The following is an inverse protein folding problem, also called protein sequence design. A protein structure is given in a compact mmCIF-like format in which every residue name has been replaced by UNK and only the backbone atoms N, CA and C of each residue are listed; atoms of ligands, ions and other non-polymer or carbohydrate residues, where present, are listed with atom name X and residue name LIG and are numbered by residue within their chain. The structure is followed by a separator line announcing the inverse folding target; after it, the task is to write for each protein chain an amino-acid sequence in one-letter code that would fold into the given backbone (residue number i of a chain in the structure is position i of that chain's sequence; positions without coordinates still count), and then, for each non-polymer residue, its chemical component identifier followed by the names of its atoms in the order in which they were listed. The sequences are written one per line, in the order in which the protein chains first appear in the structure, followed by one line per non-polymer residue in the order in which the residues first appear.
data_IF_701178909787
#
_entry.id   IF_701178909787
#
_cell.length_a   1.000
_cell.length_b   1.000
_cell.length_c   1.000
_cell.angle_alpha   90.00
_cell.angle_beta   90.00
_cell.angle_gamma   90.00
#
_symmetry.space_group_name_H-M   'P 1'
#
loop_
_entity.id
_entity.type
_entity.pdbx_description
1 polymer ?
#
# COMPACT_ATOMS: atom_id res chain seq x y z
N UNK A 1 -7.06 -5.71 8.86
CA UNK A 1 -5.78 -5.99 7.83
C UNK A 1 -4.55 -5.11 8.08
N UNK A 2 -4.38 -4.86 9.44
CA UNK A 2 -3.86 -4.20 10.42
C UNK A 2 -3.29 -4.69 11.90
N UNK A 3 -4.36 -5.03 12.39
CA UNK A 3 -4.63 -5.89 13.99
C UNK A 3 -3.03 -6.78 13.64
N UNK A 4 -1.94 -6.74 14.70
CA UNK A 4 -1.13 -7.69 15.09
C UNK A 4 -1.59 -9.12 15.13
N UNK A 5 -0.74 -9.94 15.41
CA UNK A 5 -1.23 -11.40 15.58
C UNK A 5 -1.29 -12.09 17.30
N UNK A 6 -0.09 -10.97 17.16
CA UNK A 6 0.49 -11.01 19.40
C UNK A 6 -1.04 -10.83 19.76
N UNK A 7 -1.51 -9.13 19.73
CA UNK A 7 -3.14 -9.18 20.00
C UNK A 7 -4.24 -9.81 19.65
N UNK A 8 -3.73 -10.73 18.75
CA UNK A 8 -4.61 -11.38 18.62
C UNK A 8 -5.07 -13.00 19.65
N UNK A 9 -3.43 -13.11 19.43
CA UNK A 9 -3.00 -14.11 20.25
C UNK A 9 -2.96 -14.57 21.95
N UNK A 10 -3.55 -13.12 22.13
CA UNK A 10 -3.85 -12.95 23.78
C UNK A 10 -4.80 -13.99 24.36
N UNK A 11 -6.20 -14.15 24.05
CA UNK A 11 -7.10 -14.98 24.52
C UNK A 11 -7.00 -16.88 23.97
N UNK A 12 -6.55 -17.01 22.99
CA UNK A 12 -6.28 -18.09 22.48
C UNK A 12 -5.33 -19.37 23.83
N UNK A 13 -6.09 -20.52 23.85
CA UNK A 13 -5.41 -21.58 24.50
C UNK A 13 -3.81 -22.09 24.24
N UNK A 14 -4.24 -21.79 22.87
CA UNK A 14 -2.45 -22.46 22.04
C UNK A 14 -2.24 -21.71 21.20
N UNK A 15 -1.59 -20.92 21.43
CA UNK A 15 -1.28 -19.30 20.00
C UNK A 15 -0.84 -20.25 19.29
N UNK A 16 0.18 -20.97 19.87
CA UNK A 16 1.01 -21.48 18.30
C UNK A 16 0.56 -21.96 17.16
N UNK A 17 -0.87 -21.97 17.33
CA UNK A 17 -1.20 -22.84 16.10
C UNK A 17 -2.17 -21.45 15.22
N UNK A 18 -2.12 -20.33 16.41
CA UNK A 18 -2.72 -19.15 14.87
C UNK A 18 -1.16 -19.00 13.97
N UNK A 19 -2.21 -18.54 12.58
CA UNK A 19 -1.23 -17.93 11.58
C UNK A 19 -2.58 -17.33 11.01
N UNK A 20 -1.71 -15.80 10.24
CA UNK A 20 -2.81 -15.06 9.44
C UNK A 20 -2.79 -15.12 8.28
N UNK A 21 -4.14 -15.23 7.74
CA UNK A 21 -4.51 -15.51 6.38
C UNK A 21 -5.19 -14.09 5.81
N UNK A 22 -3.78 -12.93 5.04
CA UNK A 22 -4.43 -11.80 4.84
C UNK A 22 -4.66 -11.69 3.21
N UNK A 23 -5.96 -12.31 2.76
CA UNK A 23 -6.66 -11.75 1.49
C UNK A 23 -6.64 -9.88 1.10
N UNK A 24 -7.04 -9.70 -0.17
CA UNK A 24 -6.93 -8.42 -0.85
C UNK A 24 -7.84 -8.54 -1.71
N UNK A 25 -8.57 -7.15 -1.82
CA UNK A 25 -10.27 -7.11 -1.90
C UNK A 25 -10.29 -6.33 -3.78
N UNK A 26 -10.50 -6.89 -4.90
CA UNK A 26 -11.29 -8.38 -4.91
C UNK A 26 -10.41 -10.21 -5.01
N UNK A 27 -11.05 -10.62 -4.10
CA UNK A 27 -10.29 -11.89 -3.49
C UNK A 27 -10.06 -12.71 -4.49
N UNK A 28 -11.23 -12.44 -5.80
CA UNK A 28 -11.06 -13.67 -6.85
C UNK A 28 -9.61 -13.21 -7.46
N UNK A 29 -9.69 -11.92 -8.39
CA UNK A 29 -8.68 -11.24 -8.90
C UNK A 29 -7.28 -11.23 -8.70
N UNK A 30 -7.23 -10.75 -6.96
CA UNK A 30 -5.93 -10.78 -6.73
C UNK A 30 -5.24 -12.08 -6.30
N UNK A 31 -4.23 -12.30 -6.80
CA UNK A 31 -3.34 -13.32 -6.80
C UNK A 31 -2.79 -13.42 -5.35
N UNK A 32 -2.37 -12.21 -4.50
CA UNK A 32 -1.76 -12.53 -3.27
C UNK A 32 -2.23 -13.15 -2.24
N UNK A 33 -1.79 -13.36 -1.62
CA UNK A 33 -1.92 -13.77 0.12
C UNK A 33 -1.32 -13.63 0.76
N UNK A 34 -0.60 -12.32 2.22
CA UNK A 34 0.14 -12.84 2.99
C UNK A 34 -0.09 -13.49 4.27
N UNK A 35 0.69 -15.09 5.06
CA UNK A 35 0.79 -15.59 5.62
C UNK A 35 1.25 -15.14 6.56
N UNK A 36 0.66 -14.48 7.70
CA UNK A 36 1.27 -13.75 8.98
C UNK A 36 1.76 -14.72 9.58
N UNK A 37 2.81 -14.64 10.27
CA UNK A 37 3.66 -15.25 11.43
C UNK A 37 4.18 -14.65 12.52
N UNK A 38 3.19 -14.86 13.77
CA UNK A 38 3.29 -14.13 14.86
C UNK A 38 4.32 -14.94 15.43
N UNK A 39 5.03 -14.10 16.57
CA UNK A 39 6.34 -14.66 17.39
C UNK A 39 5.90 -16.08 17.97
N UNK A 40 4.97 -16.73 18.10
CA UNK A 40 4.72 -18.01 18.37
C UNK A 40 4.57 -18.97 17.40
N UNK A 41 4.15 -18.84 16.62
CA UNK A 41 3.16 -19.48 15.26
C UNK A 41 4.42 -20.43 14.59
N UNK A 42 3.73 -21.64 15.37
CA UNK A 42 4.80 -22.74 15.00
C UNK A 42 4.87 -22.92 13.13
N UNK A 43 6.25 -23.32 12.42
CA UNK A 43 6.44 -23.60 11.33
C UNK A 43 5.60 -24.38 10.59
N UNK A 44 5.08 -25.66 11.34
CA UNK A 44 3.80 -26.63 10.53
C UNK A 44 3.11 -25.96 10.17
N UNK A 45 2.27 -24.78 11.25
CA UNK A 45 1.48 -24.21 10.92
C UNK A 45 1.48 -23.04 9.84
N UNK A 46 2.46 -22.45 9.78
CA UNK A 46 2.81 -21.27 8.04
C UNK A 46 3.00 -22.54 7.29
N UNK A 47 3.38 -23.42 7.28
CA UNK A 47 3.70 -24.34 5.76
C UNK A 47 2.21 -24.96 5.60
N UNK A 48 1.53 -25.22 6.06
CA UNK A 48 -0.05 -25.98 6.13
C UNK A 48 -0.46 -24.70 5.09
N UNK A 49 -0.30 -23.33 5.92
CA UNK A 49 -1.25 -22.15 5.37
C UNK A 49 -0.81 -21.62 4.05
N UNK A 50 0.91 -21.78 3.40
CA UNK A 50 1.26 -21.99 2.34
C UNK A 50 0.53 -22.76 1.69
N UNK A 51 0.78 -24.12 2.00
CA UNK A 51 -0.46 -25.11 1.40
C UNK A 51 -1.68 -24.89 0.84
N UNK A 52 -2.48 -24.68 1.62
CA UNK A 52 -3.70 -24.25 1.74
C UNK A 52 -3.86 -22.94 0.59
N UNK A 53 -3.21 -21.75 0.81
CA UNK A 53 -3.30 -20.53 -0.58
C UNK A 53 -2.66 -21.29 -1.88
N UNK A 54 -1.63 -21.97 -2.14
CA UNK A 54 -1.31 -22.21 -3.01
C UNK A 54 -2.64 -23.66 -3.93
N UNK A 55 -3.01 -24.65 -2.48
CA UNK A 55 -4.02 -25.33 -3.82
C UNK A 55 -5.55 -24.21 -3.73
N UNK A 56 -5.69 -23.43 -3.49
CA UNK A 56 -6.70 -21.94 -4.05
C UNK A 56 -6.71 -21.45 -5.60
N UNK A 57 -5.21 -21.75 -5.85
CA UNK A 57 -4.07 -20.81 -7.17
C UNK A 57 -3.94 -19.42 -6.20
N UNK A 58 -3.42 -18.98 -5.32
CA UNK A 58 -2.89 -18.13 -5.24
C UNK A 58 -1.71 -18.15 -4.45
N UNK A 59 -1.06 -17.06 -4.47
CA UNK A 59 0.55 -16.80 -4.49
C UNK A 59 1.04 -16.46 -2.96
N UNK A 60 0.94 -17.16 -2.29
CA UNK A 60 1.25 -17.24 -0.75
C UNK A 60 2.93 -16.01 -0.55
N UNK A 61 2.61 -15.07 0.36
CA UNK A 61 3.71 -14.35 1.18
C UNK A 61 3.89 -14.64 1.85
N UNK A 62 5.13 -15.12 3.10
CA UNK A 62 5.53 -15.07 3.73
C UNK A 62 5.67 -13.82 4.45
N UNK A 63 4.80 -13.35 5.43
CA UNK A 63 5.39 -11.87 7.03
C UNK A 63 5.45 -11.90 8.14
N UNK A 64 6.33 -11.42 8.43
CA UNK A 64 6.32 -10.97 10.13
C UNK A 64 5.00 -10.42 10.55
N UNK A 65 4.81 -10.48 11.66
CA UNK A 65 3.44 -10.11 12.31
C UNK A 65 3.98 -8.25 12.89
N UNK A 66 3.52 -7.59 12.00
CA UNK A 66 3.58 -5.93 12.28
C UNK A 66 2.11 -5.66 11.83
N UNK A 67 1.96 -4.26 12.05
CA UNK A 67 1.33 -3.12 11.74
C UNK A 67 1.10 -3.21 10.26
N UNK A 68 -0.12 -3.81 9.63
CA UNK A 68 -0.17 -3.56 8.11
C UNK A 68 0.63 -4.39 7.43
N UNK A 69 1.19 -4.98 7.86
CA UNK A 69 1.70 -6.67 7.87
C UNK A 69 3.23 -5.96 6.64
N UNK A 70 3.52 -6.28 5.29
CA UNK A 70 4.22 -5.80 4.15
C UNK A 70 3.47 -4.77 3.64
N UNK A 71 2.62 -5.20 2.86
CA UNK A 71 1.47 -4.74 1.74
C UNK A 71 1.06 -3.31 2.23
N UNK A 72 0.18 -3.41 3.11
CA UNK A 72 -0.52 -2.06 4.00
C UNK A 72 0.43 -1.15 4.64
N UNK A 73 1.72 -1.69 5.11
CA UNK A 73 2.68 -1.14 5.89
C UNK A 73 3.68 -0.39 4.63
N UNK A 74 3.60 -0.71 3.57
CA UNK A 74 4.61 -0.15 2.54
C UNK A 74 3.45 0.69 1.43
N UNK A 75 1.99 0.87 1.56
CA UNK A 75 1.20 1.77 0.92
C UNK A 75 0.37 2.33 1.67
N UNK A 76 0.44 2.90 2.95
CA UNK A 76 0.02 3.74 3.65
C UNK A 76 0.71 5.16 3.40
N UNK A 77 2.69 5.39 3.03
CA UNK A 77 2.85 6.17 3.65
C UNK A 77 2.84 6.89 2.07
N UNK A 78 2.61 6.06 0.66
CA UNK A 78 2.35 6.93 -0.27
C UNK A 78 0.94 7.73 -0.17
N UNK A 79 0.20 6.85 -0.05
CA UNK A 79 -1.67 7.81 0.06
C UNK A 79 -1.34 8.71 1.23
N UNK A 80 -0.44 8.70 2.36
CA UNK A 80 -0.79 10.01 3.21
C UNK A 80 0.07 11.56 2.72
N UNK A 81 1.50 10.85 1.56
CA UNK A 81 1.56 11.47 1.21
C UNK A 81 0.60 12.05 -0.58
N UNK A 82 0.27 11.45 -1.13
CA UNK A 82 -0.92 11.93 -1.89
C UNK A 82 -2.06 13.21 -1.18
N UNK A 83 -2.74 12.33 0.23
CA UNK A 83 -3.35 13.31 1.40
C UNK A 83 -2.36 14.58 1.72
N UNK A 84 -0.95 14.81 1.81
CA UNK A 84 -0.66 16.09 2.30
C UNK A 84 -0.72 16.81 1.11
N UNK A 85 -0.19 16.77 -0.16
CA UNK A 85 -0.27 17.02 -1.07
C UNK A 85 -1.45 18.20 -1.48
N UNK A 86 -2.86 16.73 -1.77
CA UNK A 86 -3.87 17.79 -1.97
C UNK A 86 -4.56 18.76 -0.85
N UNK A 87 -4.02 18.58 0.46
CA UNK A 87 -4.21 19.41 1.83
C UNK A 87 -3.45 20.71 1.25
N UNK A 88 -2.45 20.81 0.61
CA UNK A 88 -1.89 21.37 0.58
C UNK A 88 -1.98 22.71 -0.96
N UNK A 89 -3.11 21.70 -1.41
CA UNK A 89 -3.65 22.77 -2.68
C UNK A 89 -3.30 22.06 -3.99
N UNK A 90 -2.62 21.39 -4.03
CA UNK A 90 -2.34 20.23 -5.63
C UNK A 90 -3.63 19.67 -5.84
N UNK A 91 -4.04 19.83 -7.47
CA UNK A 91 -5.42 19.31 -7.86
C UNK A 91 -5.05 17.72 -7.24
N UNK A 92 -6.27 17.17 -7.18
CA UNK A 92 -6.64 15.65 -6.95
C UNK A 92 -6.61 15.00 -8.66
N UNK A 93 -6.88 15.50 -9.32
CA UNK A 93 -6.42 15.10 -10.82
C UNK A 93 -5.18 14.92 -11.06
N UNK A 94 -4.21 15.85 -11.05
CA UNK A 94 -2.79 15.92 -10.67
C UNK A 94 -1.89 14.81 -10.15
N UNK A 95 -2.29 14.80 -8.77
CA UNK A 95 -1.86 13.85 -8.25
C UNK A 95 -2.27 12.58 -8.36
N UNK A 96 -3.54 12.29 -8.99
CA UNK A 96 -3.73 10.71 -9.36
C UNK A 96 -3.05 10.52 -10.88
N UNK A 97 -3.07 11.26 -12.00
CA UNK A 97 -2.60 11.30 -13.25
C UNK A 97 -0.87 11.09 -12.90
N UNK A 98 0.02 11.91 -11.96
CA UNK A 98 1.37 11.72 -11.96
C UNK A 98 1.04 10.44 -11.19
N UNK A 99 0.51 10.03 -10.54
CA UNK A 99 1.03 8.23 -10.08
C UNK A 99 0.59 7.21 -11.20
N UNK A 100 -0.84 7.72 -11.95
CA UNK A 100 -0.49 6.88 -13.56
C UNK A 100 0.39 6.91 -14.36
N UNK A 101 1.27 8.40 -14.32
CA UNK A 101 2.11 8.24 -15.29
C UNK A 101 3.46 7.68 -15.15
N UNK A 102 3.36 7.43 -13.65
CA UNK A 102 4.47 6.57 -12.86
C UNK A 102 4.64 5.64 -13.35
N UNK A 103 3.05 5.10 -13.26
CA UNK A 103 2.81 3.50 -13.78
C UNK A 103 1.89 2.85 -12.35
N UNK A 104 1.28 3.58 -11.74
CA UNK A 104 0.66 3.22 -11.01
C UNK A 104 -0.74 2.64 -11.90
N UNK A 105 -1.54 1.51 -11.33
CA UNK A 105 -2.49 1.21 -11.87
C UNK A 105 -3.80 2.17 -11.88
N UNK A 106 -4.03 2.92 -10.95
CA UNK A 106 -4.64 4.07 -10.51
C UNK A 106 -4.05 5.28 -9.45
N UNK A 107 -4.82 6.38 -9.75
CA UNK A 107 -4.13 7.15 -8.60
C UNK A 107 -4.70 7.17 -7.15
N UNK A 108 -3.82 7.61 -6.37
CA UNK A 108 -3.64 6.89 -4.93
C UNK A 108 -5.24 7.68 -3.80
N UNK A 109 -5.82 9.19 -4.91
CA UNK A 109 -7.23 9.21 -3.64
C UNK A 109 -8.22 8.57 -4.37
N UNK A 110 -8.25 8.30 -6.05
CA UNK A 110 -9.31 7.39 -6.59
C UNK A 110 -9.25 5.91 -5.70
N UNK A 111 -7.75 5.28 -5.15
CA UNK A 111 -7.88 4.05 -4.92
C UNK A 111 -8.07 4.02 -3.70
N UNK A 112 -7.93 4.97 -2.67
CA UNK A 112 -8.41 5.68 -1.10
C UNK A 112 -9.82 5.49 -1.11
N UNK A 113 -10.60 6.54 -2.29
CA UNK A 113 -12.32 6.48 -2.04
C UNK A 113 -12.74 4.97 -2.32
N UNK A 114 -12.23 4.15 -3.19
CA UNK A 114 -12.62 2.61 -3.26
C UNK A 114 -12.39 1.93 -2.59
N UNK A 115 -11.07 1.73 -1.61
CA UNK A 115 -11.07 1.08 -0.60
C UNK A 115 -12.16 1.70 0.72
N UNK A 116 -12.10 2.93 1.09
CA UNK A 116 -12.90 3.86 1.84
C UNK A 116 -11.84 4.68 2.63
N UNK A 117 -12.30 5.84 2.60
CA UNK A 117 -11.70 7.39 3.91
C UNK A 117 -11.07 6.16 5.63
N UNK A 118 -12.70 6.32 5.69
CA UNK A 118 -12.38 5.56 7.23
C UNK A 118 -11.82 4.54 7.39
N UNK A 119 -11.51 3.46 6.59
CA UNK A 119 -10.20 2.32 6.45
C UNK A 119 -8.98 3.05 6.54
N UNK A 120 -9.04 4.14 5.38
CA UNK A 120 -7.24 4.75 5.25
C UNK A 120 -7.05 5.75 6.28
N UNK A 121 -8.15 6.39 7.01
CA UNK A 121 -7.80 6.98 8.58
C UNK A 121 -7.26 6.24 9.22
N UNK A 122 -7.66 4.76 10.22
CA UNK A 122 -7.90 4.19 10.90
C UNK A 122 -7.00 3.22 10.46
N UNK A 123 -5.88 3.06 9.11
CA UNK A 123 -4.56 2.07 9.15
C UNK A 123 -3.66 3.48 9.17
N UNK A 124 -3.87 4.79 8.71
CA UNK A 124 -2.86 5.47 8.90
C UNK A 124 -2.71 6.39 10.61
N UNK A 125 -3.94 5.95 11.41
CA UNK A 125 -3.48 5.88 12.70
C UNK A 125 -2.68 4.81 13.65
N UNK A 126 -2.76 3.63 12.92
CA UNK A 126 -2.57 2.50 13.78
C UNK A 126 -0.63 2.62 13.17
N UNK A 127 -0.58 2.87 11.75
CA UNK A 127 0.70 2.85 11.47
C UNK A 127 1.33 4.29 12.11
N UNK A 128 0.93 5.42 12.79
CA UNK A 128 1.45 6.88 13.52
C UNK A 128 1.58 7.36 12.09
N UNK A 129 1.18 7.48 11.08
CA UNK A 129 1.57 8.06 10.05
C UNK A 129 0.36 9.15 9.47
N UNK A 130 -0.71 9.33 10.21
CA UNK A 130 -1.85 10.55 10.20
C UNK A 130 -1.23 11.63 10.91
N UNK A 131 -1.53 13.01 10.29
CA UNK A 131 -1.39 14.32 11.59
C UNK A 131 -2.52 14.17 12.69
N UNK A 132 -1.35 14.65 13.46
CA UNK A 132 -2.05 15.21 14.54
C UNK A 132 -2.63 15.81 15.01
N UNK A 133 -2.74 16.80 13.79
CA UNK A 133 -3.62 18.04 13.83
C UNK A 133 -3.64 18.10 12.38
N UNK A 134 -5.16 19.11 12.36
CA UNK A 134 -6.13 19.16 11.06
C UNK A 134 -6.03 17.99 9.52
N UNK A 135 -5.84 16.81 10.33
CA UNK A 135 -6.47 15.87 9.03
C UNK A 135 -7.55 15.59 8.72
N UNK A 136 -7.29 15.94 8.05
CA UNK A 136 -8.66 15.88 6.53
C UNK A 136 -8.76 14.34 6.14
N UNK A 137 -8.65 13.11 6.27
CA UNK A 137 -9.43 12.16 6.43
C UNK A 137 -10.18 12.02 7.04
N UNK A 138 -9.96 12.45 9.18
CA UNK A 138 -10.78 12.80 9.53
C UNK A 138 -11.41 13.52 9.93
N UNK A 139 -11.50 14.35 9.11
CA UNK A 139 -12.88 15.57 8.90
C UNK A 139 -13.36 15.15 7.76
N UNK A 140 -13.08 14.60 6.55
CA UNK A 140 -13.94 13.80 5.94
C UNK A 140 -14.64 12.82 6.42
N UNK A 141 -13.95 11.91 7.21
CA UNK A 141 -14.75 10.64 7.93
C UNK A 141 -16.31 11.50 8.68
N UNK A 142 -15.57 12.15 9.61
CA UNK A 142 -16.93 12.93 10.58
C UNK A 142 -17.82 13.44 9.71
N UNK A 143 -17.88 13.80 8.21
CA UNK A 143 -18.75 14.54 7.37
C UNK A 143 -19.60 13.25 6.77
N UNK A 144 -19.21 12.35 7.07
CA UNK A 144 -19.68 11.03 6.07
C UNK A 144 -19.35 10.67 4.85
N UNK A 145 -18.38 11.70 4.57
CA UNK A 145 -17.76 11.17 2.56
C UNK A 145 -16.88 10.13 3.17
N UNK A 146 -16.49 8.88 3.02
CA UNK A 146 -16.29 7.66 3.25
C UNK A 146 -16.16 7.57 1.86
N UNK A 147 -15.53 7.87 0.48
CA UNK A 147 -15.43 8.08 -0.96
C UNK A 147 -16.70 6.73 -1.56
N UNK A 148 -16.63 6.24 -2.27
CA UNK A 148 -17.09 5.05 -3.44
C UNK A 148 -18.44 4.31 -2.42
N UNK A 149 -18.45 4.22 -1.35
CA UNK A 149 -19.66 3.23 -0.44
C UNK A 149 -20.70 4.14 -0.02
N UNK A 150 -20.41 5.82 0.20
CA UNK A 150 -21.04 6.83 0.55
C UNK A 150 -21.29 7.76 -0.88
N UNK A 151 -21.19 7.33 -2.14
CA UNK A 151 -20.80 8.52 -3.49
C UNK A 151 -20.10 9.37 -3.36
N UNK A 152 -18.91 9.74 -1.95
CA UNK A 152 -18.26 10.70 -2.36
C UNK A 152 -17.26 10.89 -1.19
N UNK A 153 -16.09 11.07 -1.49
CA UNK A 153 -14.49 11.36 -0.87
C UNK A 153 -13.54 12.48 -1.49
N UNK A 154 -13.08 11.50 -1.70
CA UNK A 154 -11.82 12.87 -2.53
C UNK A 154 -12.46 13.20 -3.86
N UNK A 155 -13.48 12.75 -4.42
CA UNK A 155 -13.85 12.24 -5.64
C UNK A 155 -15.92 12.51 -5.51
N UNK A 156 -16.70 12.96 -6.23
CA UNK A 156 -17.93 12.77 -6.36
C UNK A 156 -18.25 11.53 -7.45
N UNK A 157 -18.69 10.10 -6.58
CA UNK A 157 -19.19 9.07 -7.61
C UNK A 157 -20.56 8.61 -7.91
N UNK A 158 -20.18 8.80 -9.14
CA UNK A 158 -21.60 8.58 -10.09
C UNK A 158 -21.75 7.30 -10.83
N UNK A 159 -22.86 6.26 -10.49
CA UNK A 159 -22.88 4.92 -11.50
C UNK A 159 -21.41 4.68 -10.90
N UNK A 160 -20.90 4.42 -9.98
CA UNK A 160 -19.84 3.80 -9.63
C UNK A 160 -18.39 4.27 -10.32
N UNK A 161 -18.82 5.47 -11.01
CA UNK A 161 -16.94 6.16 -11.33
C UNK A 161 -16.74 7.19 -10.79
N UNK A 162 -15.28 8.16 -10.40
CA UNK A 162 -15.60 8.91 -9.93
C UNK A 162 -15.58 10.11 -10.94
N UNK A 163 -16.78 11.31 -11.08
CA UNK A 163 -16.67 12.57 -11.75
C UNK A 163 -15.37 13.40 -11.54
N UNK A 164 -14.53 12.84 -13.21
CA UNK A 164 -12.86 14.10 -13.07
C UNK A 164 -13.34 15.10 -13.58
N UNK A 165 -12.68 16.22 -13.67
CA UNK A 165 -12.93 17.37 -13.97
C UNK A 165 -11.43 16.75 -15.55
N UNK A 166 -12.05 17.84 -16.93
CA UNK A 166 -11.00 17.59 -17.39
C UNK A 166 -9.86 18.59 -17.41
N UNK A 167 -8.81 17.60 -16.30
CA UNK A 167 -7.45 18.30 -16.30
C UNK A 167 -6.39 18.06 -17.60
N UNK A 168 -5.49 19.05 -18.39
CA UNK A 168 -4.71 18.54 -18.55
C UNK A 168 -3.06 19.26 -18.35
N UNK A 169 -2.36 18.68 -17.66
CA UNK A 169 -1.03 18.86 -16.93
C UNK A 169 0.19 18.83 -18.13
N UNK A 170 1.18 18.93 -17.61
CA UNK A 170 2.73 18.54 -18.61
C UNK A 170 2.77 17.40 -18.10
N UNK A 171 3.65 17.17 -18.79
CA UNK A 171 3.86 15.41 -19.04
C UNK A 171 5.80 15.20 -17.94
N UNK A 172 5.99 16.29 -18.21
CA UNK A 172 8.04 16.22 -17.65
C UNK A 172 6.91 16.43 -15.34
N UNK A 173 5.92 17.58 -15.85
CA UNK A 173 5.90 18.14 -14.23
C UNK A 173 4.66 16.45 -13.55
N UNK A 174 4.20 16.10 -14.65
CA UNK A 174 3.35 14.57 -13.77
C UNK A 174 4.32 13.53 -13.55
N UNK A 175 5.70 13.01 -14.53
CA UNK A 175 6.75 12.47 -14.04
C UNK A 175 7.24 12.69 -12.71
N UNK A 176 8.00 14.16 -12.65
CA UNK A 176 8.52 14.29 -11.44
C UNK A 176 7.24 14.06 -10.28
N UNK A 177 6.43 14.48 -10.52
CA UNK A 177 5.75 14.32 -9.21
C UNK A 177 4.86 13.02 -9.07
N UNK A 178 5.00 12.30 -10.05
CA UNK A 178 4.58 10.35 -9.48
C UNK A 178 6.35 10.31 -9.17
N UNK A 179 7.34 10.61 -9.09
CA UNK A 179 8.50 10.27 -8.41
C UNK A 179 8.50 10.66 -7.58
N UNK A 180 8.21 11.58 -6.95
CA UNK A 180 8.00 12.18 -5.29
C UNK A 180 7.18 11.39 -4.86
N UNK A 181 5.93 11.34 -5.34
CA UNK A 181 4.57 10.77 -4.27
C UNK A 181 4.74 9.44 -3.89
N UNK A 182 5.54 8.75 -4.67
CA UNK A 182 5.95 6.96 -4.56
C UNK A 182 7.23 7.12 -3.64
N UNK A 183 7.99 8.01 -3.53
CA UNK A 183 9.36 8.02 -2.76
C UNK A 183 8.83 7.67 -1.32
N UNK A 184 7.85 8.13 -0.19
CA UNK A 184 7.86 7.35 0.42
C UNK A 184 7.50 5.97 1.00
N UNK A 185 6.51 5.05 -0.03
CA UNK A 185 6.66 4.23 -0.36
C UNK A 185 7.96 2.97 -0.63
N UNK A 186 8.60 3.70 -1.07
CA UNK A 186 10.33 3.59 -1.73
C UNK A 186 11.23 3.16 -0.22
N UNK A 187 11.52 4.57 0.03
CA UNK A 187 11.48 4.25 1.58
C UNK A 187 10.81 3.29 2.46
N UNK A 188 9.77 3.25 2.92
CA UNK A 188 9.17 1.92 3.59
C UNK A 188 8.95 0.74 3.50
N UNK A 189 9.42 0.66 1.85
CA UNK A 189 10.01 -0.67 0.92
C UNK A 189 11.69 -1.53 1.90
N UNK A 190 11.82 -0.32 2.26
CA UNK A 190 13.25 -0.34 2.51
C UNK A 190 13.44 -1.04 3.83
N UNK A 191 12.86 -0.25 4.82
CA UNK A 191 12.42 -0.37 6.01
C UNK A 191 12.27 -1.75 6.03
N UNK A 192 10.81 -2.55 5.80
CA UNK A 192 10.17 -3.36 5.56
C UNK A 192 11.76 -4.68 5.32
N UNK A 193 12.41 -4.47 4.20
CA UNK A 193 13.29 -5.55 4.50
C UNK A 193 14.27 -5.28 5.31
N UNK A 194 14.84 -4.33 6.20
CA UNK A 194 15.28 -4.52 6.90
C UNK A 194 15.17 -4.95 8.16
N UNK A 195 13.80 -4.41 8.62
CA UNK A 195 13.05 -5.11 9.66
C UNK A 195 12.74 -6.60 9.59
N UNK A 196 13.15 -6.82 8.47
CA UNK A 196 12.74 -8.72 8.28
C UNK A 196 11.54 -9.26 8.20
N UNK A 197 10.47 -7.91 7.97
CA UNK A 197 8.90 -8.21 7.52
C UNK A 197 8.65 -9.54 6.85
N UNK A 198 9.72 -9.89 5.72
CA UNK A 198 9.76 -10.66 4.36
C UNK A 198 11.35 -11.13 4.75
N UNK A 199 11.85 -12.60 3.90
CA UNK A 199 13.14 -13.18 3.85
C UNK A 199 13.74 -12.44 2.74
N UNK A 200 13.57 -11.64 1.90
CA UNK A 200 14.46 -10.92 0.76
C UNK A 200 13.78 -9.86 -0.04
N UNK A 201 14.62 -9.27 -0.63
CA UNK A 201 14.35 -8.32 -1.14
C UNK A 201 13.66 -8.47 -2.74
N UNK A 202 13.13 -9.52 -2.86
CA UNK A 202 12.41 -10.03 -4.04
C UNK A 202 11.00 -10.24 -3.54
N UNK A 203 11.12 -10.45 -2.63
CA UNK A 203 9.71 -11.13 -1.39
C UNK A 203 8.87 -9.76 -1.62
N UNK A 204 10.26 -8.24 -0.87
CA UNK A 204 9.25 -7.05 -0.56
C UNK A 204 9.11 -6.64 -2.89
N UNK A 205 9.37 -6.95 -3.51
CA UNK A 205 9.46 -6.46 -4.97
C UNK A 205 8.00 -7.09 -5.00
N UNK A 206 7.72 -8.98 -5.33
CA UNK A 206 6.62 -9.72 -5.63
C UNK A 206 5.25 -9.11 -4.50
N UNK A 207 5.46 -8.64 -3.42
CA UNK A 207 4.69 -8.21 -2.44
C UNK A 207 3.79 -6.92 -3.21
N UNK A 208 4.64 -6.31 -3.27
CA UNK A 208 4.22 -5.01 -3.31
C UNK A 208 3.51 -4.89 -5.07
N UNK A 209 4.61 -6.09 -5.89
CA UNK A 209 3.65 -6.14 -7.12
C UNK A 209 2.51 -6.58 -7.15
N UNK A 210 2.38 -7.67 -6.67
CA UNK A 210 0.93 -8.70 -6.44
C UNK A 210 -0.12 -7.93 -5.52
N UNK A 211 0.36 -7.21 -4.51
CA UNK A 211 -0.81 -6.62 -3.30
C UNK A 211 -1.22 -4.76 -3.98
N UNK A 212 -0.33 -3.79 -4.41
CA UNK A 212 -0.73 -2.63 -4.94
C UNK A 212 -0.61 -2.55 -6.32
N UNK A 213 0.25 -3.86 -7.39
CA UNK A 213 -0.03 -3.41 -8.31
C UNK A 213 1.10 -2.27 -9.22
N UNK A 214 2.39 -2.21 -7.95
CA UNK A 214 3.10 -1.15 -8.24
C UNK A 214 4.23 -1.36 -9.56
N UNK A 215 3.76 -0.63 -10.33
CA UNK A 215 4.35 -0.21 -11.70
C UNK A 215 5.00 -1.26 -12.30
N UNK A 216 4.84 -2.96 -12.87
CA UNK A 216 5.20 -3.86 -12.65
C UNK A 216 6.64 -4.04 -13.49
N UNK A 217 6.66 -2.99 -15.22
CA UNK A 217 7.75 -2.84 -15.46
C UNK A 217 8.88 -2.19 -15.20
N UNK A 218 8.88 -1.84 -13.74
CA UNK A 218 9.51 -1.28 -13.16
C UNK A 218 10.26 -2.28 -12.20
N UNK A 219 10.27 -3.59 -11.99
CA UNK A 219 10.40 -4.57 -11.05
C UNK A 219 10.63 -4.68 -9.62
N UNK A 220 9.44 -3.67 -9.15
CA UNK A 220 9.02 -3.74 -7.63
C UNK A 220 9.89 -2.09 -7.52
N UNK A 221 9.57 -1.96 -5.64
CA UNK A 221 10.34 -0.93 -5.22
C UNK A 221 11.50 -0.69 -5.52
N UNK A 222 12.13 -1.73 -4.56
CA UNK A 222 13.54 -2.21 -4.47
C UNK A 222 14.46 -2.00 -5.74
N UNK A 223 13.98 -2.93 -6.45
CA UNK A 223 14.56 -3.54 -8.07
C UNK A 223 14.51 -1.66 -8.41
N UNK A 224 13.31 -0.56 -8.16
CA UNK A 224 13.05 0.07 -8.93
C UNK A 224 14.29 1.48 -8.33
N UNK A 225 14.87 1.65 -6.91
CA UNK A 225 15.85 2.54 -6.14
C UNK A 225 16.84 1.94 -7.03
N UNK A 226 17.18 0.42 -6.99
CA UNK A 226 18.65 0.12 -7.49
C UNK A 226 18.79 0.72 -8.88
N UNK A 227 17.76 0.76 -9.79
CA UNK A 227 18.34 1.25 -11.15
C UNK A 227 18.19 2.87 -11.14
N UNK A 228 17.99 3.71 -10.18
CA UNK A 228 17.99 5.22 -9.95
C UNK A 228 19.67 5.61 -9.69
N UNK A 229 19.76 4.31 -8.58
CA UNK A 229 21.05 4.59 -7.83
C UNK A 229 22.24 4.19 -9.09
N UNK A 230 21.69 3.56 -10.04
CA UNK A 230 22.75 3.35 -11.33
C UNK A 230 22.70 3.86 -12.14
N UNK A 231 21.59 4.43 -12.72
CA UNK A 231 21.83 5.64 -13.51
C UNK A 231 22.24 7.15 -12.91
N UNK A 232 22.33 7.55 -11.59
CA UNK A 232 22.76 8.60 -10.86
C UNK A 232 24.51 8.35 -10.80
N UNK A 233 24.89 7.01 -10.19
CA UNK A 233 26.16 6.95 -10.25
C UNK A 233 27.12 6.99 -11.69
N UNK A 234 26.49 6.33 -12.68
CA UNK A 234 26.85 6.84 -13.85
C UNK A 234 26.63 7.89 -14.46
N UNK A 235 26.02 9.06 -14.17
CA UNK A 235 26.05 10.38 -14.34
C UNK A 235 27.14 10.88 -13.96
N UNK A 236 27.30 10.60 -12.55
CA UNK A 236 28.66 11.81 -11.91
C UNK A 236 29.62 11.08 -12.55
N UNK A 237 29.77 9.82 -12.96
CA UNK A 237 31.39 9.27 -13.62
C UNK A 237 31.37 10.07 -14.78
N UNK A 238 30.11 10.64 -15.64
CA UNK A 238 30.57 11.23 -16.84
C UNK A 238 30.47 12.52 -17.04
N UNK A 239 30.37 13.27 -15.49
CA UNK A 239 30.65 14.75 -15.41
C UNK A 239 32.09 14.89 -14.40
#
# INVERSE_FOLDING_TARGET
SSLRLEDIAKPLADPGRLVGLHFFNPVAQLPLVEVVRGEGTREAEVRKACAFVTAINKLPLIVKSCSGFLVNRVLAPYMMEAVRRYQQGEPREKIDQAAMKFGMPMGPLELMDMVGLDIADHVGEELNLAPKTDNLLTSLVKQGKLGKKTGEGFYVWEQGKPKREEAHYDDAELERLGRELVKPMLDEAERALADNIVASADHVDAGVIFGTGFAPFRGGPLNYRRTQEHATAAKAAAA
#
